data_IF_144751996200
#
_entry.id   IF_144751996200
#
_cell.length_a   1.000
_cell.length_b   1.000
_cell.length_c   1.000
_cell.angle_alpha   90.00
_cell.angle_beta   90.00
_cell.angle_gamma   90.00
#
_symmetry.space_group_name_H-M   'P 1'
#
loop_
_entity.id
_entity.type
_entity.pdbx_description
1 polymer ?
#
# COMPACT_ATOMS: atom_id res chain seq x y z
N UNK A 1 7.04 18.40 21.80
CA UNK A 1 6.46 17.87 22.75
C UNK A 1 4.99 17.56 22.17
N UNK A 2 5.62 16.78 20.97
CA UNK A 2 3.89 16.14 19.88
C UNK A 2 3.72 14.60 19.60
N UNK A 3 4.55 13.64 19.88
CA UNK A 3 4.65 12.29 19.65
C UNK A 3 3.88 11.48 20.47
N UNK A 4 3.75 11.75 21.43
CA UNK A 4 3.23 11.06 23.02
C UNK A 4 1.94 11.01 22.69
N UNK A 5 1.30 12.17 21.89
CA UNK A 5 -0.35 12.71 22.63
C UNK A 5 -1.17 12.13 21.22
N UNK A 6 -0.07 11.85 19.85
CA UNK A 6 -0.96 11.18 18.40
C UNK A 6 -0.99 9.99 18.87
N UNK A 7 0.21 9.28 19.78
CA UNK A 7 0.03 7.86 19.58
C UNK A 7 -0.96 7.42 20.42
N UNK A 8 -1.14 8.27 21.79
CA UNK A 8 -2.48 7.84 22.81
C UNK A 8 -3.38 8.10 21.81
N UNK A 9 -4.17 8.76 20.88
CA UNK A 9 -5.49 9.12 20.46
C UNK A 9 -5.47 8.21 19.11
N UNK A 10 -4.28 7.28 18.77
CA UNK A 10 -4.54 6.31 17.86
C UNK A 10 -4.73 4.90 18.27
N UNK A 11 -4.50 5.34 19.26
CA UNK A 11 -4.58 3.46 20.58
C UNK A 11 -5.85 3.89 20.92
N UNK A 12 -6.36 4.76 21.17
CA UNK A 12 -8.09 4.82 21.81
C UNK A 12 -8.85 4.84 20.85
N UNK A 13 -8.35 5.28 19.29
CA UNK A 13 -9.37 4.92 18.27
C UNK A 13 -9.32 3.25 18.03
N UNK A 14 -8.17 2.92 17.99
CA UNK A 14 -7.63 0.78 17.75
C UNK A 14 -8.98 0.87 18.95
N UNK A 15 -8.87 1.21 20.22
CA UNK A 15 -10.03 0.04 21.34
C UNK A 15 -11.05 0.34 21.11
N UNK A 16 -11.69 1.92 20.65
CA UNK A 16 -13.09 1.92 20.48
C UNK A 16 -13.56 1.16 19.22
N UNK A 17 -12.80 0.88 18.29
CA UNK A 17 -13.32 0.14 17.13
C UNK A 17 -13.43 -1.57 17.42
N UNK A 18 -12.23 -1.62 18.50
CA UNK A 18 -12.65 -3.45 19.01
C UNK A 18 -13.80 -3.60 18.97
N UNK A 19 -14.32 -2.38 19.95
CA UNK A 19 -15.70 -3.15 20.72
C UNK A 19 -17.44 -3.46 19.92
N UNK A 20 -16.85 -2.83 19.05
CA UNK A 20 -17.83 -3.24 18.07
C UNK A 20 -18.83 -4.91 17.35
N UNK A 21 -19.65 -4.90 17.63
CA UNK A 21 -20.68 -6.25 17.39
C UNK A 21 -19.53 -7.70 15.99
N UNK A 22 -19.67 -8.92 16.30
CA UNK A 22 -19.35 -9.76 16.50
C UNK A 22 -19.30 -9.74 14.99
N UNK A 23 -20.29 -9.42 13.59
CA UNK A 23 -20.16 -9.11 12.15
C UNK A 23 -19.52 -8.08 11.74
N UNK A 24 -19.82 -7.02 11.77
CA UNK A 24 -19.39 -5.88 12.05
C UNK A 24 -17.39 -5.51 12.25
N UNK A 25 -17.17 -6.21 13.40
CA UNK A 25 -16.06 -6.01 14.34
C UNK A 25 -14.88 -6.62 13.13
N UNK A 26 -14.95 -7.03 11.89
CA UNK A 26 -13.89 -7.58 11.18
C UNK A 26 -13.97 -6.11 10.37
N UNK A 27 -15.48 -5.44 9.69
CA UNK A 27 -15.01 -4.41 8.75
C UNK A 27 -15.17 -3.16 9.35
N UNK A 28 -15.01 -2.97 10.53
CA UNK A 28 -15.15 -1.46 11.13
C UNK A 28 -13.92 -1.98 11.42
N UNK A 29 -12.88 -2.66 11.77
CA UNK A 29 -11.56 -2.97 12.47
C UNK A 29 -10.50 -2.31 11.28
N UNK A 30 -11.08 -3.57 10.01
CA UNK A 30 -10.40 -2.90 8.93
C UNK A 30 -10.30 -1.33 8.64
N UNK A 31 -11.63 -0.95 8.32
CA UNK A 31 -11.71 0.26 7.97
C UNK A 31 -10.87 1.84 8.69
N UNK A 32 -10.51 1.42 9.93
CA UNK A 32 -10.53 1.68 11.52
C UNK A 32 -8.48 1.85 10.69
N UNK A 33 -8.16 0.58 10.17
CA UNK A 33 -6.73 0.69 10.12
C UNK A 33 -6.18 1.10 9.02
N UNK A 34 -7.17 1.74 7.88
CA UNK A 34 -7.17 2.60 6.89
C UNK A 34 -6.81 3.67 7.10
N UNK A 35 -7.96 4.57 8.24
CA UNK A 35 -7.93 5.81 8.43
C UNK A 35 -6.89 5.92 9.68
N UNK A 36 -6.24 5.31 9.88
CA UNK A 36 -5.43 5.83 11.17
C UNK A 36 -4.05 6.25 10.83
N UNK A 37 -3.40 6.24 9.12
CA UNK A 37 -2.66 7.08 9.00
C UNK A 37 -3.59 8.35 7.91
N UNK A 38 -3.54 9.24 8.66
CA UNK A 38 -3.89 10.90 8.23
C UNK A 38 -3.65 11.12 6.55
N UNK A 39 -2.59 10.67 5.76
CA UNK A 39 -1.87 10.92 4.46
C UNK A 39 -2.85 9.79 3.97
N UNK A 40 -2.63 8.45 4.07
CA UNK A 40 -2.72 7.15 3.18
C UNK A 40 -4.47 6.68 3.71
N UNK A 41 -4.95 7.10 5.04
CA UNK A 41 -6.30 6.78 5.13
C UNK A 41 -7.56 8.31 4.68
N UNK A 42 -6.43 9.23 4.78
CA UNK A 42 -7.97 9.81 3.59
C UNK A 42 -8.11 9.75 2.22
N UNK A 43 -7.06 9.21 1.72
CA UNK A 43 -6.84 8.64 0.42
C UNK A 43 -7.31 7.27 0.04
N UNK A 44 -7.14 6.08 0.61
CA UNK A 44 -8.07 5.51 1.02
C UNK A 44 -9.27 4.93 1.39
N UNK A 45 -10.03 5.71 2.18
CA UNK A 45 -11.68 5.79 2.66
C UNK A 45 -11.93 6.85 1.40
N UNK A 46 -11.46 7.93 0.51
CA UNK A 46 -11.70 7.78 -0.43
C UNK A 46 -12.27 7.07 -1.53
N UNK A 47 -10.78 6.02 -1.69
CA UNK A 47 -11.05 5.39 -3.07
C UNK A 47 -12.21 4.11 -2.53
N UNK A 48 -12.41 3.85 -1.10
CA UNK A 48 -13.02 3.00 -0.74
C UNK A 48 -14.70 3.23 -0.60
N UNK A 49 -14.62 4.54 -0.28
CA UNK A 49 -16.33 4.95 -0.59
C UNK A 49 -16.46 5.25 -2.07
N UNK A 50 -15.92 5.43 -2.68
CA UNK A 50 -16.23 5.45 -3.87
C UNK A 50 -16.59 4.14 -4.86
N UNK A 51 -16.09 3.16 -4.39
CA UNK A 51 -15.59 1.52 -5.25
C UNK A 51 -16.49 0.60 -4.29
N UNK A 52 -17.55 0.77 -3.26
CA UNK A 52 -18.40 -0.32 -2.87
C UNK A 52 -19.90 -0.69 -3.49
N UNK A 53 -19.70 -0.77 -5.20
CA UNK A 53 -20.82 -1.35 -5.37
C UNK A 53 -20.37 -2.92 -6.41
N UNK A 54 -18.85 -3.15 -6.71
CA UNK A 54 -18.97 -4.38 -7.51
C UNK A 54 -18.02 -5.41 -6.93
N UNK A 55 -18.49 -6.76 -7.72
CA UNK A 55 -16.91 -7.65 -7.10
C UNK A 55 -15.56 -7.55 -7.39
N UNK A 56 -15.35 -6.41 -8.22
CA UNK A 56 -14.30 -6.59 -8.58
C UNK A 56 -13.54 -5.26 -7.06
N UNK A 57 -14.71 -4.72 -6.69
CA UNK A 57 -14.01 -3.75 -5.36
C UNK A 57 -13.83 -5.17 -4.45
N UNK A 58 -14.34 -6.39 -4.21
CA UNK A 58 -13.22 -7.69 -3.56
C UNK A 58 -11.95 -7.50 -3.26
N UNK A 59 -11.30 -7.59 -4.74
CA UNK A 59 -9.89 -7.80 -5.06
C UNK A 59 -9.38 -6.26 -4.42
N UNK A 60 -10.07 -5.51 -4.96
CA UNK A 60 -8.43 -3.63 -4.40
C UNK A 60 -9.04 -4.00 -3.00
N UNK A 61 -10.08 -4.54 -2.06
CA UNK A 61 -10.31 -4.37 -1.09
C UNK A 61 -9.24 -5.02 -0.46
N UNK A 62 -9.06 -5.92 -0.48
CA UNK A 62 -7.86 -7.26 -0.52
C UNK A 62 -6.62 -6.61 -0.30
N UNK A 63 -6.37 -5.96 -1.98
CA UNK A 63 -5.03 -5.52 -2.23
C UNK A 63 -4.57 -4.03 -1.06
N UNK A 64 -5.61 -3.19 -1.24
CA UNK A 64 -5.53 -2.05 0.03
C UNK A 64 -5.34 -2.31 1.73
N UNK A 65 -6.24 -3.56 1.96
CA UNK A 65 -5.52 -4.03 3.04
C UNK A 65 -4.51 -4.54 3.43
N UNK A 66 -4.00 -5.52 2.47
CA UNK A 66 -2.38 -6.18 2.60
C UNK A 66 -1.57 -4.77 2.65
N UNK A 67 -1.90 -3.84 1.62
CA UNK A 67 -1.10 -2.90 1.44
C UNK A 67 -0.80 -1.83 2.78
N UNK A 68 -1.56 -1.44 3.35
CA UNK A 68 -2.28 -0.40 4.36
C UNK A 68 -1.04 -1.51 4.91
N UNK A 69 -1.48 -2.45 5.74
CA UNK A 69 -0.58 -3.27 6.53
C UNK A 69 1.02 -3.37 6.41
N UNK A 70 0.90 -3.67 5.10
CA UNK A 70 2.53 -3.33 5.15
C UNK A 70 3.26 -1.68 5.33
N UNK A 71 2.45 -0.68 5.05
CA UNK A 71 2.71 0.27 4.95
C UNK A 71 3.10 0.69 6.49
N UNK A 72 2.46 0.42 7.39
CA UNK A 72 2.50 0.40 8.80
C UNK A 72 3.52 -0.31 9.60
N UNK A 73 4.12 -1.28 9.06
CA UNK A 73 4.93 -2.29 9.56
C UNK A 73 6.42 -1.56 9.10
N UNK A 74 6.13 -1.14 7.62
CA UNK A 74 7.22 -0.29 7.15
C UNK A 74 7.96 0.55 8.02
N UNK A 75 6.64 1.87 8.41
CA UNK A 75 7.06 2.90 9.46
C UNK A 75 7.42 2.31 10.84
N UNK A 76 7.52 1.10 11.35
CA UNK A 76 7.92 0.61 12.58
C UNK A 76 9.38 -0.06 12.25
N UNK A 77 9.86 0.06 11.09
CA UNK A 77 10.90 -0.79 10.72
C UNK A 77 12.36 0.21 10.01
N UNK A 78 11.58 1.70 9.04
CA UNK A 78 12.83 2.37 8.69
C UNK A 78 12.37 3.78 8.93
N UNK A 79 13.49 4.70 10.12
CA UNK A 79 13.14 5.82 10.06
C UNK A 79 13.05 6.87 8.45
N UNK A 80 12.25 7.59 8.85
CA UNK A 80 11.92 8.57 8.05
C UNK A 80 11.33 8.49 6.76
N UNK A 81 10.42 7.57 7.21
CA UNK A 81 9.17 7.31 6.18
C UNK A 81 8.04 8.05 6.33
N UNK A 82 8.15 8.71 5.06
CA UNK A 82 6.64 10.10 5.01
C UNK A 82 5.92 9.50 3.73
N UNK A 83 4.51 9.68 4.08
CA UNK A 83 3.60 9.21 3.44
C UNK A 83 2.60 11.01 3.07
N UNK A 84 3.35 11.94 3.79
CA UNK A 84 2.93 13.14 3.15
C UNK A 84 3.28 13.87 1.87
N UNK A 85 4.54 13.17 1.37
CA UNK A 85 5.35 13.27 0.27
C UNK A 85 4.63 13.60 -0.66
N UNK A 86 4.80 14.19 -1.81
CA UNK A 86 3.66 14.34 -3.14
C UNK A 86 4.08 13.09 -4.06
N UNK A 87 5.19 12.40 -3.91
CA UNK A 87 5.73 11.14 -4.91
C UNK A 87 5.28 10.13 -4.47
N UNK A 88 5.18 9.97 -3.35
CA UNK A 88 4.46 8.49 -2.66
C UNK A 88 2.85 8.38 -2.89
N UNK A 89 1.63 9.87 -2.44
CA UNK A 89 0.56 10.05 -2.91
C UNK A 89 0.17 9.86 -4.30
N UNK A 90 1.44 10.12 -5.34
CA UNK A 90 0.90 10.10 -6.76
C UNK A 90 1.47 8.82 -7.06
N UNK A 91 2.24 8.29 -6.27
CA UNK A 91 2.74 6.64 -7.14
C UNK A 91 1.54 5.83 -5.86
N UNK A 92 1.00 6.16 -4.86
CA UNK A 92 -0.72 5.58 -3.78
C UNK A 92 -1.17 5.49 -5.56
N UNK A 93 -1.77 6.68 -5.48
CA UNK A 93 -2.97 6.76 -6.58
C UNK A 93 -2.88 6.23 -8.00
N UNK A 94 -1.73 6.18 -8.59
CA UNK A 94 -1.60 5.23 -9.84
C UNK A 94 -1.74 3.79 -9.52
N UNK A 95 -0.74 3.63 -8.51
CA UNK A 95 -1.06 2.09 -8.41
C UNK A 95 -2.29 1.13 -8.15
N UNK A 96 -3.38 2.23 -7.12
CA UNK A 96 -4.53 1.79 -6.42
C UNK A 96 -5.31 1.57 -8.48
N UNK A 97 -5.40 2.92 -9.12
CA UNK A 97 -5.71 2.68 -10.72
C UNK A 97 -5.43 1.32 -11.34
N UNK A 98 -4.42 0.97 -11.51
CA UNK A 98 -3.93 -0.63 -12.31
C UNK A 98 -4.44 -1.57 -11.50
N UNK A 99 -3.72 -1.65 -9.81
CA UNK A 99 -4.58 -2.55 -9.20
C UNK A 99 -6.17 -3.08 -9.24
N UNK A 100 -6.74 -2.28 -9.27
CA UNK A 100 -8.56 -2.40 -9.76
C UNK A 100 -8.35 -3.55 -11.06
N UNK A 101 -7.94 -2.65 -12.21
CA UNK A 101 -7.87 -3.53 -12.97
C UNK A 101 -7.51 -5.05 -13.47
N UNK A 102 -6.42 -5.16 -12.20
CA UNK A 102 -5.64 -6.58 -12.31
C UNK A 102 -6.35 -7.46 -11.20
N UNK A 103 -5.73 -8.76 -11.66
CA UNK A 103 -5.93 -10.06 -10.59
C UNK A 103 -4.85 -10.69 -11.00
N UNK A 104 -4.19 -10.89 -11.43
CA UNK A 104 -2.29 -11.66 -11.76
C UNK A 104 -1.79 -11.13 -10.48
N UNK A 105 -1.33 -11.78 -9.13
CA UNK A 105 -0.65 -11.25 -8.03
C UNK A 105 0.66 -10.92 -7.92
N UNK A 106 1.41 -11.23 -9.22
CA UNK A 106 2.94 -10.94 -9.70
C UNK A 106 2.91 -9.77 -9.81
N UNK A 107 1.68 -9.25 -10.50
CA UNK A 107 1.56 -7.91 -10.56
C UNK A 107 1.44 -6.85 -9.33
N UNK A 108 0.38 -7.41 -8.68
CA UNK A 108 -0.47 -6.55 -8.22
C UNK A 108 1.00 -6.52 -6.22
N UNK A 109 1.83 -7.62 -6.34
CA UNK A 109 2.76 -7.51 -5.65
C UNK A 109 3.93 -6.39 -6.60
N UNK A 110 3.90 -6.17 -7.23
CA UNK A 110 4.80 -5.24 -7.98
C UNK A 110 4.30 -4.22 -7.68
N UNK A 111 3.24 -3.74 -7.61
CA UNK A 111 2.50 -2.79 -7.68
C UNK A 111 2.68 -2.00 -5.58
N UNK A 112 2.39 -3.18 -5.22
CA UNK A 112 2.38 -3.32 -3.56
C UNK A 112 4.26 -2.36 -3.23
N UNK A 113 5.13 -3.12 -3.81
CA UNK A 113 5.94 -2.82 -3.49
C UNK A 113 6.80 -1.42 -4.25
N UNK A 114 6.29 -0.96 -5.67
CA UNK A 114 6.49 0.36 -5.92
C UNK A 114 6.10 1.29 -4.85
N UNK A 115 4.80 1.16 -3.86
CA UNK A 115 4.53 1.69 -3.52
C UNK A 115 4.64 2.05 -2.33
N UNK A 116 5.61 1.15 -1.60
CA UNK A 116 6.16 0.91 -0.22
C UNK A 116 7.67 1.71 -0.78
N UNK A 117 8.27 1.42 -1.61
CA UNK A 117 9.78 2.14 -2.37
C UNK A 117 9.37 3.25 -2.48
N UNK A 118 8.23 4.00 -2.47
CA UNK A 118 7.78 5.48 -2.62
C UNK A 118 8.02 6.43 -1.55
N UNK A 119 7.76 5.95 -0.45
CA UNK A 119 7.41 6.21 0.94
C UNK A 119 8.48 5.87 1.51
N UNK A 120 9.84 5.38 1.29
CA UNK A 120 11.09 5.29 1.58
C UNK A 120 11.78 6.72 1.84
N UNK A 121 12.97 6.81 2.86
CA UNK A 121 13.99 7.88 2.25
C UNK A 121 15.10 7.63 1.77
N UNK A 122 15.66 8.45 0.32
CA UNK A 122 16.36 7.83 -0.54
C UNK A 122 15.71 6.88 -1.53
N UNK A 123 14.36 7.36 -2.04
CA UNK A 123 13.91 6.64 -2.62
C UNK A 123 14.10 6.83 -4.09
N UNK A 124 13.73 6.55 -5.48
CA UNK A 124 14.00 6.77 -6.83
C UNK A 124 13.66 7.99 -6.99
N UNK A 125 14.49 8.65 -8.12
CA UNK A 125 13.74 9.99 -8.45
C UNK A 125 12.69 9.85 -9.09
N UNK A 126 11.65 11.01 -9.42
CA UNK A 126 9.95 10.76 -9.63
C UNK A 126 10.07 10.00 -11.02
N UNK A 127 10.76 10.54 -12.02
CA UNK A 127 10.56 9.81 -13.28
C UNK A 127 11.18 8.35 -13.63
N UNK A 128 12.16 7.72 -12.82
CA UNK A 128 12.36 6.46 -12.84
C UNK A 128 11.37 5.69 -12.19
N UNK A 129 10.05 6.27 -10.95
CA UNK A 129 9.50 5.57 -10.45
C UNK A 129 7.91 5.68 -10.93
N UNK A 130 7.63 6.40 -11.87
CA UNK A 130 7.01 6.70 -13.09
C UNK A 130 7.01 5.63 -14.12
N UNK A 131 8.32 5.34 -14.77
CA UNK A 131 8.47 4.50 -15.51
C UNK A 131 8.30 3.03 -14.85
N UNK A 132 8.75 2.98 -13.96
CA UNK A 132 8.29 1.61 -13.11
C UNK A 132 7.09 1.04 -13.11
N UNK A 133 6.30 1.99 -12.79
CA UNK A 133 4.24 1.67 -12.93
C UNK A 133 3.77 1.41 -13.96
N UNK A 134 4.13 2.26 -14.97
CA UNK A 134 4.41 2.06 -16.63
C UNK A 134 4.41 0.33 -17.14
N UNK A 135 6.25 0.18 -17.00
CA UNK A 135 6.43 -1.28 -17.00
C UNK A 135 5.74 -2.65 -16.36
N UNK A 136 4.62 -2.13 -15.23
CA UNK A 136 4.16 -2.90 -14.53
C UNK A 136 2.55 -3.22 -14.61
N UNK A 137 2.42 -1.70 -15.50
CA UNK A 137 0.70 -1.76 -16.21
C UNK A 137 0.95 -2.68 -17.50
N UNK A 138 2.06 -2.40 -18.31
CA UNK A 138 2.03 -3.05 -19.69
C UNK A 138 2.61 -4.17 -19.65
N UNK A 139 3.33 -4.69 -18.86
CA UNK A 139 4.20 -6.05 -18.50
C UNK A 139 3.30 -7.56 -18.33
N UNK A 140 3.45 -8.43 -18.87
CA UNK A 140 2.56 -9.64 -18.50
C UNK A 140 3.31 -9.95 -17.51
N UNK A 141 2.58 -11.11 -16.57
CA UNK A 141 3.35 -12.26 -15.68
C UNK A 141 4.64 -12.93 -15.78
N UNK A 142 4.99 -12.94 -17.20
CA UNK A 142 6.07 -13.91 -17.70
C UNK A 142 7.41 -12.78 -18.24
N UNK A 143 7.04 -11.12 -17.86
CA UNK A 143 8.35 -10.79 -17.85
C UNK A 143 8.37 -10.55 -16.58
N UNK A 144 7.39 -10.27 -16.14
CA UNK A 144 7.64 -9.61 -14.26
C UNK A 144 8.86 -10.89 -13.86
N UNK A 145 8.24 -12.29 -14.07
CA UNK A 145 9.01 -13.62 -13.52
C UNK A 145 10.26 -13.95 -14.32
N UNK A 146 10.26 -13.50 -15.04
CA UNK A 146 11.60 -13.38 -16.14
C UNK A 146 12.61 -12.41 -15.16
N UNK A 147 12.22 -11.30 -14.89
CA UNK A 147 12.80 -9.83 -14.09
C UNK A 147 13.08 -10.95 -12.75
N UNK A 148 12.50 -11.19 -12.07
CA UNK A 148 12.99 -11.81 -10.84
C UNK A 148 13.93 -13.30 -10.81
N UNK A 149 13.50 -13.84 -11.99
CA UNK A 149 14.71 -15.14 -12.23
C UNK A 149 16.07 -14.28 -12.69
N UNK A 150 16.15 -13.22 -13.07
CA UNK A 150 17.38 -12.68 -13.38
C UNK A 150 18.36 -12.17 -12.28
N UNK A 151 17.36 -11.43 -11.47
CA UNK A 151 17.76 -10.95 -10.06
C UNK A 151 17.95 -11.95 -9.28
N UNK A 152 17.51 -13.13 -9.32
CA UNK A 152 17.96 -14.33 -8.44
C UNK A 152 19.13 -14.64 -8.84
N UNK A 153 19.30 -14.90 -10.40
CA UNK A 153 20.39 -15.19 -11.04
C UNK A 153 22.06 -14.68 -10.40
N UNK A 154 21.45 -13.05 -10.65
CA UNK A 154 22.43 -11.86 -10.41
C UNK A 154 23.39 -12.15 -8.90
N UNK A 155 21.94 -11.98 -8.14
CA UNK A 155 22.95 -12.71 -7.01
C UNK A 155 23.14 -13.81 -6.25
N UNK A 156 22.98 -15.27 -6.83
CA UNK A 156 23.90 -16.08 -6.68
C UNK A 156 25.20 -16.18 -7.33
N UNK A 157 25.73 -15.14 -8.20
CA UNK A 157 26.91 -15.50 -8.62
C UNK A 157 27.71 -14.23 -7.91
N UNK A 158 27.20 -13.97 -6.91
CA UNK A 158 27.94 -12.81 -5.71
C UNK A 158 28.20 -13.36 -4.99
N UNK A 159 27.76 -14.22 -4.31
CA UNK A 159 28.57 -15.37 -3.49
C UNK A 159 29.23 -16.78 -3.59
#
# INVERSE_FOLDING_TARGET
MSNTNYNSELQEKLELLKQGNSKDKNYNAKKALVSAIPAVGSLAVTFYENYIKEPSSQRLHNFLEGLVQELLGLKEQIDGVSFDNPKFQTTFKKAIRIADGQHQQEKLEALRNAVLNSAIPNSLKDDVEGMFLKWIDEFTVSHIRLLRMLHYINNYNEE
#
